data_IF_059423916104
#
_entry.id   IF_059423916104
#
_cell.length_a   1.000
_cell.length_b   1.000
_cell.length_c   1.000
_cell.angle_alpha   90.00
_cell.angle_beta   90.00
_cell.angle_gamma   90.00
#
_symmetry.space_group_name_H-M   'P 1'
#
loop_
_entity.id
_entity.type
_entity.pdbx_description
1 polymer ?
#
# COMPACT_ATOMS: atom_id res chain seq x y z
N UNK A 1 -7.25 11.51 -2.58
CA UNK A 1 -8.35 11.35 -3.48
C UNK A 1 -7.70 10.27 -4.46
N UNK A 2 -6.21 10.55 -4.84
CA UNK A 2 -6.06 9.68 -6.00
C UNK A 2 -6.38 8.03 -5.83
N UNK A 3 -6.22 7.58 -4.43
CA UNK A 3 -5.95 6.33 -3.78
C UNK A 3 -7.70 5.81 -4.29
N UNK A 4 -8.75 6.72 -3.68
CA UNK A 4 -9.90 6.21 -3.68
C UNK A 4 -10.54 6.15 -5.49
N UNK A 5 -10.20 7.29 -6.11
CA UNK A 5 -10.42 7.11 -7.68
C UNK A 5 -10.10 5.77 -8.51
N UNK A 6 -8.06 5.53 -8.15
CA UNK A 6 -7.77 4.25 -8.46
C UNK A 6 -7.97 3.36 -7.95
N UNK A 7 -8.60 3.06 -6.78
CA UNK A 7 -9.35 1.81 -6.26
C UNK A 7 -10.60 1.79 -7.12
N UNK A 8 -11.18 2.56 -7.72
CA UNK A 8 -12.61 2.84 -8.44
C UNK A 8 -12.04 2.16 -9.77
N UNK A 9 -11.49 2.83 -10.25
CA UNK A 9 -11.15 2.75 -11.38
C UNK A 9 -10.84 1.29 -11.93
N UNK A 10 -9.63 0.37 -10.80
CA UNK A 10 -9.28 -1.21 -10.51
C UNK A 10 -10.79 -1.81 -10.23
N UNK A 11 -11.79 -1.82 -9.97
CA UNK A 11 -12.83 -2.54 -9.05
C UNK A 11 -13.75 -2.49 -10.40
N UNK A 12 -13.94 -1.34 -10.97
CA UNK A 12 -14.50 -1.26 -12.48
C UNK A 12 -13.61 -2.17 -13.47
N UNK A 13 -12.37 -1.87 -13.64
CA UNK A 13 -12.05 -2.72 -14.40
C UNK A 13 -11.86 -4.26 -14.40
N UNK A 14 -11.44 -4.54 -13.12
CA UNK A 14 -11.59 -5.82 -12.68
C UNK A 14 -12.50 -7.09 -12.53
N UNK A 15 -13.73 -6.15 -12.41
CA UNK A 15 -15.04 -6.91 -11.36
C UNK A 15 -16.16 -6.41 -12.56
N UNK A 16 -16.72 -5.62 -13.46
CA UNK A 16 -17.01 -5.44 -14.51
C UNK A 16 -16.49 -5.64 -16.12
N UNK A 17 -15.54 -5.00 -16.10
CA UNK A 17 -14.78 -5.18 -17.43
C UNK A 17 -14.46 -6.42 -18.07
N UNK A 18 -13.56 -6.81 -16.87
CA UNK A 18 -12.55 -8.56 -17.14
C UNK A 18 -13.52 -9.32 -16.13
N UNK A 19 -14.36 -9.30 -15.34
CA UNK A 19 -15.56 -10.45 -15.01
C UNK A 19 -14.04 -10.86 -14.07
N UNK A 20 -13.21 -10.60 -13.49
CA UNK A 20 -12.16 -11.36 -13.28
C UNK A 20 -12.11 -11.93 -11.83
N UNK A 21 -13.15 -11.10 -10.77
CA UNK A 21 -13.00 -11.47 -9.58
C UNK A 21 -14.28 -11.02 -9.03
N UNK A 22 -15.05 -12.55 -8.79
CA UNK A 22 -16.23 -12.43 -8.32
C UNK A 22 -16.67 -11.95 -6.86
N UNK A 23 -17.20 -10.98 -6.10
CA UNK A 23 -17.20 -10.66 -4.97
C UNK A 23 -17.94 -9.42 -4.35
N UNK A 24 -17.96 -8.79 -3.07
CA UNK A 24 -18.85 -7.80 -3.31
C UNK A 24 -18.02 -6.56 -3.92
N UNK A 25 -18.57 -5.70 -4.24
CA UNK A 25 -18.09 -4.35 -5.32
C UNK A 25 -17.33 -3.47 -4.10
N UNK A 26 -18.30 -3.27 -2.90
CA UNK A 26 -17.79 -2.08 -2.07
C UNK A 26 -16.38 -2.45 -1.05
N UNK A 27 -16.57 -4.15 -1.08
CA UNK A 27 -15.22 -4.69 -0.13
C UNK A 27 -13.71 -4.42 -0.98
N UNK A 28 -13.91 -4.67 -2.25
CA UNK A 28 -13.05 -4.53 -3.54
C UNK A 28 -12.55 -3.05 -3.80
N UNK A 29 -13.43 -2.66 -3.78
CA UNK A 29 -13.04 -0.63 -3.77
C UNK A 29 -12.28 -0.54 -3.01
N UNK A 30 -12.62 -0.62 -1.66
CA UNK A 30 -12.41 -0.08 -0.32
C UNK A 30 -10.96 -0.89 -0.37
N UNK A 31 -10.50 -2.08 -0.73
CA UNK A 31 -9.38 -2.88 -0.48
C UNK A 31 -8.38 -2.25 -1.83
N UNK A 32 -8.61 -2.37 -2.95
CA UNK A 32 -7.83 -1.40 -3.73
C UNK A 32 -7.87 -0.07 -3.62
N UNK A 33 -8.47 0.72 -3.19
CA UNK A 33 -8.28 1.96 -2.54
C UNK A 33 -7.16 2.32 -1.06
N UNK A 34 -7.25 1.30 -0.29
CA UNK A 34 -6.31 0.92 0.51
C UNK A 34 -4.96 0.62 0.39
N UNK A 35 -4.67 -0.10 -1.12
CA UNK A 35 -3.86 -0.73 -1.13
C UNK A 35 -3.31 0.65 -1.96
N UNK A 36 -3.68 1.18 -2.51
CA UNK A 36 -3.20 2.38 -3.55
C UNK A 36 -2.64 3.19 -2.54
N UNK A 37 -2.94 3.91 -1.57
CA UNK A 37 -2.69 4.04 -0.19
C UNK A 37 -1.89 4.28 0.18
N UNK A 38 -1.81 2.95 0.59
CA UNK A 38 -0.35 2.20 0.99
C UNK A 38 0.65 2.26 0.84
N UNK A 39 0.42 1.80 -0.89
CA UNK A 39 1.83 1.87 -2.01
C UNK A 39 2.41 3.45 -1.92
N UNK A 40 1.29 3.72 -1.77
CA UNK A 40 1.82 5.96 -2.18
C UNK A 40 2.16 6.50 -0.86
N UNK A 41 1.67 6.01 0.21
CA UNK A 41 2.31 6.49 1.79
C UNK A 41 4.15 5.68 1.87
N UNK A 42 3.91 4.67 1.17
CA UNK A 42 5.26 3.75 1.33
C UNK A 42 6.27 4.79 0.44
N UNK A 43 6.00 4.79 -0.40
CA UNK A 43 6.99 5.65 -2.03
C UNK A 43 7.13 7.17 -1.04
N UNK A 44 6.16 7.94 -0.91
CA UNK A 44 6.42 8.94 -0.21
C UNK A 44 7.14 9.29 1.04
N UNK A 45 7.18 7.77 1.88
CA UNK A 45 7.65 7.79 3.56
C UNK A 45 9.50 7.67 2.45
N UNK A 46 9.50 6.41 1.78
CA UNK A 46 11.27 6.55 1.24
C UNK A 46 11.87 7.50 0.39
N UNK A 47 11.20 8.45 0.21
CA UNK A 47 11.09 9.51 -1.15
C UNK A 47 11.85 11.09 0.04
N UNK A 48 11.40 11.17 0.94
CA UNK A 48 11.55 11.30 2.20
C UNK A 48 12.60 11.25 2.61
N UNK A 49 12.88 9.61 3.15
CA UNK A 49 14.67 9.48 3.19
C UNK A 49 15.50 9.50 2.76
N UNK A 50 15.53 9.00 1.32
CA UNK A 50 16.70 8.56 0.25
C UNK A 50 16.40 9.61 -1.62
N UNK A 51 15.16 10.21 -1.18
CA UNK A 51 15.29 11.48 -2.10
C UNK A 51 14.49 10.26 -3.64
N UNK A 52 15.27 10.90 -4.42
CA UNK A 52 14.51 9.62 -5.99
C UNK A 52 14.95 8.69 -5.94
N UNK A 53 16.33 7.83 -4.86
CA UNK A 53 16.64 6.78 -4.90
C UNK A 53 15.73 6.04 -3.89
N UNK A 54 14.81 6.65 -3.10
CA UNK A 54 13.39 6.19 -2.06
C UNK A 54 12.60 5.50 -3.27
N UNK A 55 12.02 6.18 -4.50
CA UNK A 55 11.24 5.71 -5.42
C UNK A 55 11.84 4.31 -6.08
N UNK A 56 12.69 4.21 -6.06
CA UNK A 56 13.43 2.86 -6.72
C UNK A 56 13.63 1.80 -5.45
N UNK A 57 13.53 1.86 -4.59
CA UNK A 57 13.32 1.00 -3.23
C UNK A 57 11.94 0.78 -3.08
N UNK A 58 10.80 1.98 -3.34
CA UNK A 58 9.81 1.43 -3.08
C UNK A 58 9.41 0.59 -4.43
N UNK A 59 9.63 0.94 -5.87
CA UNK A 59 9.78 -0.60 -6.81
C UNK A 59 10.13 -1.28 -6.53
N UNK A 60 11.30 -2.07 -5.75
CA UNK A 60 12.08 -3.19 -5.32
C UNK A 60 11.08 -4.06 -4.53
N UNK A 61 10.88 -2.93 -3.36
CA UNK A 61 9.51 -3.76 -2.65
C UNK A 61 8.63 -4.44 -3.04
N UNK A 62 7.96 -3.18 -3.75
CA UNK A 62 6.40 -3.23 -4.46
C UNK A 62 6.56 -4.25 -5.52
N UNK A 63 6.92 -3.92 -6.38
CA UNK A 63 6.96 -4.89 -7.80
C UNK A 63 7.84 -6.43 -7.80
N UNK A 64 9.71 -5.58 -7.55
CA UNK A 64 10.31 -7.16 -7.69
C UNK A 64 9.78 -8.11 -6.22
N UNK A 65 9.75 -7.61 -5.17
CA UNK A 65 9.37 -8.67 -4.22
C UNK A 65 7.76 -9.10 -3.71
N UNK A 66 7.09 -7.72 -4.63
CA UNK A 66 5.82 -7.95 -4.59
C UNK A 66 5.59 -9.20 -5.38
N UNK A 67 5.87 -9.96 -6.48
CA UNK A 67 5.63 -10.44 -7.60
C UNK A 67 5.79 -12.02 -6.83
N UNK A 68 6.94 -12.24 -6.49
CA UNK A 68 7.06 -13.51 -5.64
C UNK A 68 6.29 -13.69 -4.33
N UNK A 69 6.04 -12.72 -3.91
CA UNK A 69 5.27 -12.70 -2.23
C UNK A 69 3.85 -12.55 -1.96
N UNK A 70 3.12 -12.47 -3.32
CA UNK A 70 1.87 -12.75 -4.05
C UNK A 70 1.52 -14.27 -4.57
N UNK A 71 1.91 -14.71 -4.54
CA UNK A 71 1.65 -16.27 -4.90
C UNK A 71 1.22 -16.90 -6.41
N UNK A 72 0.89 -15.54 -7.40
CA UNK A 72 0.74 -15.82 -8.72
C UNK A 72 0.02 -16.62 -8.65
N UNK A 73 -0.38 -17.55 -9.54
CA UNK A 73 -1.03 -18.92 -9.71
C UNK A 73 -1.24 -20.10 -8.83
N UNK A 74 0.08 -19.95 -7.71
CA UNK A 74 0.05 -21.04 -6.71
C UNK A 74 -0.47 -20.64 -5.21
N UNK A 75 -1.12 -21.25 -4.34
CA UNK A 75 -1.71 -21.11 -3.41
C UNK A 75 -0.34 -20.80 -2.16
N UNK A 76 -0.41 -19.75 -1.57
CA UNK A 76 0.51 -19.18 -0.64
C UNK A 76 1.40 -21.13 0.21
N UNK A 77 0.72 -22.04 0.40
CA UNK A 77 1.76 -23.25 0.77
C UNK A 77 2.51 -23.18 -0.25
N UNK A 78 2.46 -23.46 -1.72
CA UNK A 78 2.89 -23.90 -2.34
C UNK A 78 4.24 -22.68 -2.76
N UNK A 79 4.37 -21.52 -2.15
CA UNK A 79 5.15 -20.70 -1.98
C UNK A 79 6.77 -21.47 -1.31
N UNK A 80 8.19 -21.07 -2.08
CA UNK A 80 8.99 -21.12 -1.15
C UNK A 80 8.82 -21.05 0.41
N UNK A 81 9.18 -21.48 1.52
CA UNK A 81 9.31 -21.39 2.67
C UNK A 81 9.23 -19.76 3.12
N UNK A 82 10.43 -19.09 2.72
CA UNK A 82 10.86 -17.82 2.81
C UNK A 82 9.14 -16.95 2.42
N UNK A 83 8.78 -16.91 1.25
CA UNK A 83 8.14 -15.98 0.77
C UNK A 83 6.48 -16.30 1.47
N UNK A 84 6.19 -17.78 1.84
CA UNK A 84 5.10 -18.17 2.30
C UNK A 84 5.23 -17.34 4.20
N UNK A 85 5.96 -17.19 4.53
CA UNK A 85 6.18 -16.61 5.86
C UNK A 85 6.43 -14.64 5.66
N UNK A 86 6.90 -14.38 4.57
CA UNK A 86 7.10 -12.96 4.94
C UNK A 86 6.07 -12.17 4.07
N UNK A 87 5.53 -12.72 3.01
CA UNK A 87 4.08 -12.39 1.58
C UNK A 87 3.16 -12.33 2.37
N UNK A 88 2.63 -12.46 3.54
CA UNK A 88 1.39 -12.09 3.70
C UNK A 88 1.38 -10.93 4.56
N UNK A 89 3.13 -10.43 4.99
CA UNK A 89 3.03 -9.15 6.22
C UNK A 89 3.72 -7.69 4.88
N UNK A 90 3.71 -8.05 3.48
CA UNK A 90 4.20 -7.14 2.42
C UNK A 90 2.92 -7.01 1.84
N UNK A 91 2.36 -5.11 1.75
CA UNK A 91 1.60 -5.03 0.92
C UNK A 91 0.92 -5.80 -0.84
N UNK A 92 1.90 -6.04 -1.10
CA UNK A 92 0.98 -7.19 -2.39
C UNK A 92 0.49 -8.19 -2.03
N UNK A 93 0.97 -9.44 -0.68
CA UNK A 93 0.82 -10.31 -0.73
C UNK A 93 -0.23 -10.17 0.06
N UNK A 94 -0.39 -9.24 1.32
CA UNK A 94 -1.81 -8.98 2.22
C UNK A 94 -2.94 -8.49 0.98
N UNK A 95 -2.52 -7.87 0.17
CA UNK A 95 -3.82 -7.37 -1.31
C UNK A 95 -4.53 -8.86 -2.29
N UNK A 96 -3.78 -9.70 -2.10
CA UNK A 96 -4.21 -10.60 -3.12
C UNK A 96 -5.02 -11.78 -1.53
N UNK A 97 -4.15 -11.82 -0.70
CA UNK A 97 -4.87 -12.71 0.33
C UNK A 97 -6.23 -11.79 0.70
N UNK A 98 -6.53 -10.46 1.09
CA UNK A 98 -7.97 -10.49 1.04
C UNK A 98 -9.20 -10.13 -0.54
N UNK A 99 -8.41 -10.02 -1.21
CA UNK A 99 -8.94 -10.85 -2.55
C UNK A 99 -9.67 -12.03 -2.36
N UNK A 100 -9.08 -12.77 -2.14
CA UNK A 100 -9.37 -14.51 -2.30
C UNK A 100 -10.18 -14.40 -1.21
N UNK A 101 -10.05 -13.84 -0.26
CA UNK A 101 -11.14 -14.05 1.04
C UNK A 101 -12.44 -13.45 0.36
N UNK A 102 -12.28 -11.94 -0.12
CA UNK A 102 -13.40 -11.73 -0.19
C UNK A 102 -13.94 -12.34 -1.14
N UNK A 103 -13.56 -12.87 -2.66
CA UNK A 103 -13.92 -13.21 -3.53
C UNK A 103 -14.40 -14.68 -3.65
N UNK A 104 -13.35 -15.59 -2.66
CA UNK A 104 -13.92 -16.96 -2.82
C UNK A 104 -14.52 -17.57 -1.13
N UNK A 105 -13.73 -16.83 -0.41
CA UNK A 105 -14.13 -17.15 1.46
C UNK A 105 -15.37 -16.42 1.80
N UNK A 106 -15.74 -15.25 1.09
CA UNK A 106 -16.99 -14.33 2.08
C UNK A 106 -16.86 -13.50 2.95
N UNK A 107 -15.28 -12.85 2.87
CA UNK A 107 -14.66 -12.47 3.51
C UNK A 107 -13.73 -13.28 5.06
N UNK A 108 -14.28 -14.39 5.02
CA UNK A 108 -13.57 -15.05 6.22
C UNK A 108 -12.11 -15.17 6.25
N UNK A 109 -11.66 -14.80 7.49
CA UNK A 109 -10.21 -14.96 7.15
C UNK A 109 -9.10 -13.19 6.57
N UNK A 110 -10.30 -12.28 6.63
CA UNK A 110 -9.64 -11.21 5.78
C UNK A 110 -9.32 -9.91 6.83
N UNK A 111 -9.07 -10.45 8.09
CA UNK A 111 -9.06 -9.65 9.21
C UNK A 111 -7.65 -9.27 8.89
N UNK A 112 -6.38 -10.71 8.72
CA UNK A 112 -5.31 -10.05 9.21
C UNK A 112 -4.54 -9.22 8.04
N UNK A 113 -5.43 -9.82 6.85
CA UNK A 113 -4.65 -9.15 5.58
C UNK A 113 -4.90 -7.25 5.72
N UNK A 114 -5.99 -7.46 6.20
CA UNK A 114 -6.86 -5.81 6.28
C UNK A 114 -5.96 -4.78 7.29
N UNK A 115 -5.44 -5.50 8.38
CA UNK A 115 -4.66 -4.99 9.21
C UNK A 115 -3.14 -4.04 9.04
N UNK A 116 -2.90 -5.46 8.01
CA UNK A 116 -1.16 -5.52 7.41
C UNK A 116 -1.52 -4.10 6.39
N UNK A 117 -2.54 -3.94 5.77
CA UNK A 117 -2.24 -2.93 4.86
C UNK A 117 -2.68 -1.45 5.64
N UNK A 118 -3.75 -1.55 6.39
CA UNK A 118 -3.93 -0.63 7.25
C UNK A 118 -2.37 -0.15 8.29
N UNK A 119 -1.79 -0.99 8.53
CA UNK A 119 -0.84 -1.02 9.59
C UNK A 119 0.11 -0.17 8.42
N UNK A 120 0.60 -0.55 6.86
CA UNK A 120 1.49 -0.14 6.39
C UNK A 120 1.02 1.32 6.41
N UNK A 121 0.37 1.84 5.42
CA UNK A 121 -0.73 2.65 5.18
C UNK A 121 -0.41 3.92 6.53
N UNK A 122 -1.14 3.43 7.57
CA UNK A 122 -0.64 4.12 8.70
C UNK A 122 0.76 4.80 9.23
N UNK A 123 1.54 3.82 8.50
CA UNK A 123 3.16 3.95 9.12
C UNK A 123 3.31 4.56 8.35
N UNK A 124 3.75 4.86 6.65
CA UNK A 124 4.38 5.58 5.86
C UNK A 124 3.15 7.23 5.90
N UNK A 125 2.31 7.38 6.16
CA UNK A 125 1.80 8.28 6.83
C UNK A 125 2.41 9.11 7.82
N UNK A 126 2.12 8.19 8.75
CA UNK A 126 2.85 9.23 9.88
C UNK A 126 4.71 9.31 9.45
N UNK A 127 5.07 8.12 9.11
CA UNK A 127 6.49 9.19 8.34
C UNK A 127 5.95 10.27 7.87
N UNK A 128 5.38 10.36 6.56
CA UNK A 128 5.03 11.66 5.84
C UNK A 128 4.97 13.17 6.79
N UNK A 129 4.36 12.69 7.43
CA UNK A 129 3.14 13.82 8.23
C UNK A 129 4.58 14.10 8.99
N UNK A 130 5.18 13.39 10.11
CA UNK A 130 6.37 13.67 11.30
C UNK A 130 7.48 14.31 9.91
N UNK A 131 7.99 13.99 9.24
CA UNK A 131 8.76 14.28 8.30
C UNK A 131 8.54 16.10 7.98
N UNK A 132 6.88 16.32 7.59
CA UNK A 132 6.30 17.39 7.36
C UNK A 132 6.94 18.33 8.15
N UNK A 133 6.10 18.21 9.33
CA UNK A 133 6.48 18.68 10.66
C UNK A 133 8.07 19.50 11.05
N UNK A 134 8.95 17.99 10.94
CA UNK A 134 10.11 18.80 10.79
C UNK A 134 10.92 19.61 9.88
N UNK A 135 10.37 18.95 8.80
CA UNK A 135 11.11 20.42 7.82
C UNK A 135 10.57 21.55 7.88
N UNK A 136 9.17 21.86 8.32
CA UNK A 136 8.50 23.13 8.19
C UNK A 136 9.06 24.31 9.94
N UNK A 137 9.24 23.12 10.99
CA UNK A 137 10.16 24.00 11.77
C UNK A 137 11.38 24.05 11.77
N UNK A 138 12.35 23.75 10.93
CA UNK A 138 13.45 23.93 10.31
C UNK A 138 14.12 25.12 9.58
N UNK A 139 12.63 25.02 9.03
CA UNK A 139 12.55 26.38 8.09
C UNK A 139 12.22 27.80 8.71
N UNK A 140 11.36 27.64 9.91
CA UNK A 140 10.71 29.21 10.30
C UNK A 140 11.72 29.72 11.18
N UNK A 141 13.32 29.80 11.44
CA UNK A 141 14.07 30.72 12.22
C UNK A 141 14.71 31.65 11.30
N UNK A 142 14.41 31.85 10.06
CA UNK A 142 15.39 32.50 9.23
C UNK A 142 13.97 34.05 8.63
N UNK A 143 12.67 33.63 8.93
CA UNK A 143 11.92 34.81 8.49
C UNK A 143 11.99 35.92 9.52
N UNK A 144 12.38 35.68 10.91
CA UNK A 144 12.38 36.68 11.97
C UNK A 144 13.77 37.42 11.78
N UNK A 145 14.77 37.37 11.18
CA UNK A 145 15.95 37.98 10.78
C UNK A 145 16.12 39.38 9.81
N UNK A 146 15.21 39.62 9.33
CA UNK A 146 14.89 40.15 8.35
C UNK A 146 13.30 41.67 8.35
N UNK A 147 13.29 41.59 10.02
CA UNK A 147 12.21 42.57 9.99
C UNK A 147 13.01 43.47 11.39
N UNK A 148 14.23 44.03 10.77
CA UNK A 148 14.44 44.97 11.84
C UNK A 148 14.46 46.49 10.90
N UNK A 149 13.83 47.68 11.40
CA UNK A 149 13.91 49.15 10.96
C UNK A 149 14.73 50.12 11.68
#
# INVERSE_FOLDING_TARGET
>A
MYSVLAGLLGVLVAGTLLDAVPGNFWALWALGSLLVLTVGALTLALYEFAGVLGIGLALLLVVVLGGPSAGGVYPTELLPAFWRTVGPFLPPGAGLDAVDSIAYFRGAGAGGPWWTLVAWAGGGAAVVLLGGVVATRVRAPAARATRRP
#
